data_IF_587119058179
#
_entry.id   IF_587119058179
#
_cell.length_a   1.000
_cell.length_b   1.000
_cell.length_c   1.000
_cell.angle_alpha   90.00
_cell.angle_beta   90.00
_cell.angle_gamma   90.00
#
_symmetry.space_group_name_H-M   'P 1'
#
loop_
_entity.id
_entity.type
_entity.pdbx_description
1 polymer ?
#
# COMPACT_ATOMS: atom_id res chain seq x y z
N UNK A 1 -62.10 32.63 -14.13
CA UNK A 1 -61.36 32.55 -13.32
C UNK A 1 -60.00 31.94 -13.36
N UNK A 2 -58.89 32.25 -14.13
CA UNK A 2 -57.77 31.24 -13.79
C UNK A 2 -56.68 32.13 -12.55
N UNK A 3 -56.36 30.95 -12.15
CA UNK A 3 -55.09 31.39 -11.09
C UNK A 3 -53.66 32.62 -12.07
N UNK A 4 -53.82 33.18 -11.18
CA UNK A 4 -52.77 34.93 -11.82
C UNK A 4 -51.68 34.71 -11.74
N UNK A 5 -51.48 34.80 -13.36
CA UNK A 5 -50.00 35.09 -13.70
C UNK A 5 -48.92 35.34 -12.16
N UNK A 6 -49.45 36.46 -11.72
CA UNK A 6 -48.65 36.94 -10.70
C UNK A 6 -47.91 35.31 -9.75
N UNK A 7 -48.69 34.76 -9.42
CA UNK A 7 -48.52 33.07 -8.84
C UNK A 7 -47.44 32.79 -9.50
N UNK A 8 -47.05 32.60 -10.92
CA UNK A 8 -45.95 31.91 -11.51
C UNK A 8 -44.99 33.13 -11.81
N UNK A 9 -45.51 34.35 -11.80
CA UNK A 9 -44.40 35.72 -11.56
C UNK A 9 -43.58 35.25 -10.49
N UNK A 10 -44.17 35.29 -8.94
CA UNK A 10 -43.38 35.07 -7.85
C UNK A 10 -42.73 34.06 -7.89
N UNK A 11 -43.24 33.01 -8.40
CA UNK A 11 -41.87 31.43 -8.53
C UNK A 11 -40.67 31.65 -8.95
N UNK A 12 -40.79 32.54 -10.31
CA UNK A 12 -39.59 32.59 -11.55
C UNK A 12 -38.84 33.86 -10.61
N UNK A 13 -39.39 34.61 -9.90
CA UNK A 13 -38.47 35.43 -8.97
C UNK A 13 -38.19 34.83 -7.97
N UNK A 14 -38.61 34.08 -7.11
CA UNK A 14 -38.00 33.07 -6.35
C UNK A 14 -36.79 32.20 -6.56
N UNK A 15 -37.12 32.01 -7.97
CA UNK A 15 -35.97 30.93 -8.65
C UNK A 15 -35.00 32.16 -9.01
N UNK A 16 -35.16 32.94 -9.47
CA UNK A 16 -34.11 33.91 -9.89
C UNK A 16 -33.44 34.85 -8.96
N UNK A 17 -33.94 35.50 -7.69
CA UNK A 17 -33.31 35.94 -6.71
C UNK A 17 -32.78 34.69 -5.53
N UNK A 18 -31.49 34.76 -6.04
CA UNK A 18 -30.87 33.39 -5.26
C UNK A 18 -30.39 34.27 -3.46
N UNK A 19 -31.48 34.06 -3.08
CA UNK A 19 -32.00 34.38 -1.74
C UNK A 19 -31.42 32.75 -1.24
N UNK A 20 -30.27 32.48 -0.59
CA UNK A 20 -29.55 32.00 0.20
C UNK A 20 -30.90 32.15 1.53
N UNK A 21 -31.54 30.90 1.18
CA UNK A 21 -32.38 30.54 2.93
C UNK A 21 -30.99 30.10 3.67
N UNK A 22 -31.13 31.25 4.53
CA UNK A 22 -30.30 31.74 5.57
C UNK A 22 -30.72 30.09 6.05
N UNK A 23 -30.42 29.11 6.66
CA UNK A 23 -30.35 27.61 7.12
C UNK A 23 -30.32 28.22 8.41
N UNK A 24 -31.38 28.06 9.63
CA UNK A 24 -31.12 28.48 11.07
C UNK A 24 -30.28 27.79 11.24
N UNK A 25 -29.25 28.49 12.16
CA UNK A 25 -28.32 28.32 13.17
C UNK A 25 -28.85 27.00 14.12
N UNK A 26 -29.15 25.77 13.40
CA UNK A 26 -29.67 24.93 14.57
C UNK A 26 -28.80 24.70 15.68
N UNK A 27 -29.02 25.02 16.58
CA UNK A 27 -28.39 25.25 17.77
C UNK A 27 -27.39 24.42 18.33
N UNK A 28 -26.88 23.40 17.92
CA UNK A 28 -25.48 22.56 17.89
C UNK A 28 -24.63 23.63 18.54
N UNK A 29 -23.99 23.34 19.51
CA UNK A 29 -22.40 24.42 19.66
C UNK A 29 -21.51 23.63 18.84
N UNK A 30 -21.23 23.86 17.86
CA UNK A 30 -20.42 23.53 17.08
C UNK A 30 -18.78 22.65 17.82
N UNK A 31 -18.58 23.51 19.24
CA UNK A 31 -17.39 23.45 19.81
C UNK A 31 -17.33 22.08 20.28
N UNK A 32 -19.18 21.65 21.36
CA UNK A 32 -19.42 20.54 21.52
C UNK A 32 -19.26 19.47 20.76
N UNK A 33 -19.77 19.91 19.82
CA UNK A 33 -19.74 18.54 18.26
C UNK A 33 -17.95 18.19 18.06
N UNK A 34 -16.96 19.18 18.28
CA UNK A 34 -15.63 18.90 18.09
C UNK A 34 -14.99 18.41 19.00
N UNK A 35 -15.45 18.53 20.61
CA UNK A 35 -15.06 17.67 21.73
C UNK A 35 -15.73 16.12 21.54
N UNK A 36 -16.66 16.36 21.35
CA UNK A 36 -17.64 14.74 21.13
C UNK A 36 -16.13 13.83 19.65
N UNK A 37 -16.12 14.90 18.80
CA UNK A 37 -15.43 13.92 18.08
C UNK A 37 -14.31 13.96 18.62
N UNK A 38 -13.40 14.60 19.18
CA UNK A 38 -12.20 14.74 19.66
C UNK A 38 -12.29 13.32 20.81
N UNK A 39 -13.18 13.00 21.64
CA UNK A 39 -13.31 12.02 22.32
C UNK A 39 -12.97 10.81 21.78
N UNK A 40 -14.31 11.03 20.92
CA UNK A 40 -14.32 9.44 19.81
C UNK A 40 -12.83 9.30 19.21
N UNK A 41 -12.59 9.79 18.65
CA UNK A 41 -10.92 9.92 17.98
C UNK A 41 -10.22 9.07 18.90
N UNK A 42 -9.78 9.53 20.35
CA UNK A 42 -8.94 9.53 21.00
C UNK A 42 -8.82 8.43 21.89
N UNK A 43 -10.42 7.58 21.91
CA UNK A 43 -11.20 6.57 22.14
C UNK A 43 -11.04 5.43 21.41
N UNK A 44 -10.91 5.48 19.78
CA UNK A 44 -10.13 4.87 19.11
C UNK A 44 -11.79 4.39 17.84
N UNK A 45 -13.04 5.32 18.55
CA UNK A 45 -14.18 5.26 17.61
C UNK A 45 -14.52 5.78 16.28
N UNK A 46 -13.61 5.75 15.03
CA UNK A 46 -13.30 6.43 14.22
C UNK A 46 -14.63 6.66 13.23
N UNK A 47 -15.28 5.71 13.65
CA UNK A 47 -16.71 6.28 12.62
C UNK A 47 -17.47 7.56 13.76
N UNK A 48 -17.73 7.37 14.80
CA UNK A 48 -18.10 7.99 15.48
C UNK A 48 -17.89 9.66 15.72
N UNK A 49 -16.51 9.79 15.72
CA UNK A 49 -15.34 10.53 15.70
C UNK A 49 -15.91 11.44 13.85
N UNK A 50 -15.46 10.66 13.19
CA UNK A 50 -16.06 11.13 11.67
C UNK A 50 -17.71 12.08 11.45
N UNK A 51 -18.29 11.19 12.17
CA UNK A 51 -19.34 11.49 11.94
C UNK A 51 -19.57 13.41 12.69
N UNK A 52 -19.45 13.05 14.03
CA UNK A 52 -19.40 14.22 15.19
C UNK A 52 -18.19 15.52 14.26
N UNK A 53 -17.30 15.04 13.73
CA UNK A 53 -16.83 16.29 12.77
C UNK A 53 -17.19 16.77 11.27
N UNK A 54 -18.10 15.75 10.96
CA UNK A 54 -18.84 16.22 9.78
C UNK A 54 -19.95 17.03 10.14
N UNK A 55 -20.59 16.73 11.15
CA UNK A 55 -21.50 17.75 11.80
C UNK A 55 -20.81 19.04 12.12
N UNK A 56 -19.80 19.02 13.47
CA UNK A 56 -19.02 20.15 13.40
C UNK A 56 -18.39 21.34 12.63
N UNK A 57 -18.15 20.65 11.03
CA UNK A 57 -17.62 21.12 9.79
C UNK A 57 -18.61 21.75 9.22
N UNK A 58 -19.92 21.31 9.33
CA UNK A 58 -21.13 21.63 8.12
C UNK A 58 -21.30 23.02 7.78
N UNK A 59 -21.64 23.37 6.15
CA UNK A 59 -21.85 24.56 6.11
C UNK A 59 -20.47 25.91 5.56
N UNK A 60 -20.54 26.80 5.56
CA UNK A 60 -19.22 27.68 5.22
C UNK A 60 -18.61 27.98 6.33
N UNK A 61 -17.23 27.81 5.70
CA UNK A 61 -16.41 27.65 7.15
C UNK A 61 -15.68 29.19 7.47
N UNK A 62 -15.98 29.78 8.53
CA UNK A 62 -16.00 31.11 8.45
C UNK A 62 -15.01 31.49 9.64
N UNK A 63 -15.00 30.35 10.69
CA UNK A 63 -14.52 29.92 11.90
C UNK A 63 -13.10 29.20 11.90
N UNK A 64 -12.51 29.69 13.24
CA UNK A 64 -11.21 28.90 13.27
C UNK A 64 -11.80 27.38 14.27
N UNK A 65 -12.91 27.11 14.76
CA UNK A 65 -13.38 26.24 15.14
C UNK A 65 -14.01 25.22 14.14
N UNK A 66 -14.45 25.86 13.36
CA UNK A 66 -15.30 24.85 11.92
C UNK A 66 -13.70 24.39 11.70
N UNK A 67 -12.90 25.44 11.09
CA UNK A 67 -11.45 24.97 10.45
C UNK A 67 -10.80 23.57 11.13
N UNK A 68 -10.88 24.19 12.52
CA UNK A 68 -9.82 23.00 13.62
C UNK A 68 -10.85 21.27 13.07
N UNK A 69 -11.97 21.54 12.92
CA UNK A 69 -13.12 20.23 12.69
C UNK A 69 -12.62 19.51 11.21
N UNK A 70 -12.72 20.36 10.08
CA UNK A 70 -12.48 20.14 8.77
C UNK A 70 -10.94 19.43 8.77
N UNK A 71 -9.54 20.32 10.11
CA UNK A 71 -8.71 19.21 9.46
C UNK A 71 -8.88 18.22 10.50
N UNK A 72 -9.52 17.98 11.58
CA UNK A 72 -9.56 16.69 12.39
C UNK A 72 -10.29 15.85 11.38
N UNK A 73 -11.20 16.14 10.72
CA UNK A 73 -11.73 15.27 9.73
C UNK A 73 -11.15 14.48 8.77
N UNK A 74 -10.03 15.92 8.27
CA UNK A 74 -9.63 14.99 7.27
C UNK A 74 -8.58 14.16 7.48
N UNK A 75 -8.00 14.22 9.17
CA UNK A 75 -7.13 12.98 9.63
C UNK A 75 -8.18 11.55 9.80
N UNK A 76 -9.15 11.92 10.50
CA UNK A 76 -10.20 10.91 10.89
C UNK A 76 -10.34 10.05 9.47
N UNK A 77 -10.44 10.75 8.27
CA UNK A 77 -10.32 9.82 6.61
C UNK A 77 -8.93 8.78 6.44
N UNK A 78 -8.12 9.93 6.74
CA UNK A 78 -7.13 8.97 6.94
C UNK A 78 -6.92 7.58 7.25
N UNK A 79 -7.30 7.68 8.96
CA UNK A 79 -7.01 6.91 9.78
C UNK A 79 -8.25 5.18 9.34
N UNK A 80 -9.45 6.13 8.37
CA UNK A 80 -10.62 4.77 7.93
C UNK A 80 -9.88 4.48 7.07
N UNK A 81 -8.88 4.67 6.08
CA UNK A 81 -8.34 4.58 4.37
C UNK A 81 -9.19 5.09 3.67
N UNK A 82 -9.75 6.78 4.14
CA UNK A 82 -10.47 7.38 2.84
C UNK A 82 -9.81 8.27 2.44
N UNK A 83 -8.50 8.02 1.58
CA UNK A 83 -7.92 9.32 1.10
C UNK A 83 -8.20 10.20 0.41
N UNK A 84 -8.84 10.15 -0.34
CA UNK A 84 -10.19 10.77 -1.82
C UNK A 84 -10.88 12.02 -0.70
N UNK A 85 -11.73 11.41 0.82
CA UNK A 85 -12.60 12.20 1.47
C UNK A 85 -11.47 13.43 2.10
N UNK A 86 -10.46 12.62 2.45
CA UNK A 86 -9.21 13.32 3.56
C UNK A 86 -8.57 14.30 2.88
N UNK A 87 -8.75 13.86 1.17
CA UNK A 87 -7.69 15.24 0.40
C UNK A 87 -8.38 16.29 0.20
N UNK A 88 -10.06 16.04 0.03
CA UNK A 88 -11.13 16.70 -0.17
C UNK A 88 -11.52 18.04 1.15
N UNK A 89 -11.54 17.33 2.06
CA UNK A 89 -11.48 17.75 3.53
C UNK A 89 -10.58 18.87 3.45
N UNK A 90 -9.11 18.64 3.22
CA UNK A 90 -8.17 19.45 3.09
C UNK A 90 -7.76 20.82 2.59
N UNK A 91 -8.13 20.41 0.97
CA UNK A 91 -8.80 21.36 -0.10
C UNK A 91 -10.03 22.80 0.27
N UNK A 92 -11.10 21.91 0.79
CA UNK A 92 -11.84 22.76 1.40
C UNK A 92 -11.52 23.78 2.49
N UNK A 93 -10.86 23.11 3.61
CA UNK A 93 -10.24 23.62 4.13
C UNK A 93 -8.98 24.88 4.37
N UNK A 94 -8.16 24.35 3.21
CA UNK A 94 -7.17 25.77 2.13
C UNK A 94 -7.79 26.14 2.18
N UNK A 95 -8.99 26.36 1.04
CA UNK A 95 -9.75 27.19 0.95
C UNK A 95 -9.82 28.25 1.47
N UNK A 96 -10.45 27.95 2.68
CA UNK A 96 -11.48 28.79 4.09
C UNK A 96 -10.19 29.48 4.64
N UNK A 97 -8.99 28.92 4.63
CA UNK A 97 -7.57 29.29 5.51
C UNK A 97 -7.80 31.28 5.29
N UNK A 98 -7.85 31.23 4.03
CA UNK A 98 -7.64 32.50 3.46
C UNK A 98 -9.00 33.83 4.45
N UNK A 99 -10.42 33.03 4.46
CA UNK A 99 -11.73 33.88 4.80
C UNK A 99 -11.68 33.65 6.73
N UNK A 100 -10.51 32.75 7.16
CA UNK A 100 -11.06 33.43 8.69
C UNK A 100 -9.66 33.79 9.14
N UNK A 101 -10.07 35.48 9.86
CA UNK A 101 -8.83 35.49 10.54
C UNK A 101 -8.37 35.05 11.94
N UNK A 102 -7.14 35.46 11.79
CA UNK A 102 -6.28 35.00 13.32
C UNK A 102 -5.06 34.61 13.49
N UNK A 103 -4.00 34.72 14.14
CA UNK A 103 -3.17 34.10 14.40
C UNK A 103 -2.64 32.50 14.54
N UNK A 104 -3.48 31.50 14.78
CA UNK A 104 -3.79 30.48 14.80
C UNK A 104 -4.09 29.63 13.47
N UNK A 105 -3.92 30.30 12.61
CA UNK A 105 -4.86 29.91 11.39
C UNK A 105 -3.45 29.52 10.30
N UNK A 106 -2.14 30.17 10.41
CA UNK A 106 -1.08 29.36 10.17
C UNK A 106 -0.46 28.16 10.22
N UNK A 107 -0.72 27.82 11.51
CA UNK A 107 -0.16 26.57 12.09
C UNK A 107 -1.55 25.90 11.54
N UNK A 108 -2.76 25.85 11.34
CA UNK A 108 -3.91 25.03 10.40
C UNK A 108 -3.64 24.85 9.49
N UNK A 109 -3.32 26.09 8.48
CA UNK A 109 -2.83 25.99 7.10
C UNK A 109 -1.57 24.90 6.82
N UNK A 110 -0.53 24.95 7.93
CA UNK A 110 0.50 23.56 7.64
C UNK A 110 0.04 22.12 7.61
N UNK A 111 -0.79 22.27 9.10
CA UNK A 111 -1.45 21.03 9.50
C UNK A 111 -2.14 20.56 8.26
N UNK A 112 -3.12 21.49 7.63
CA UNK A 112 -3.57 20.67 6.28
C UNK A 112 -2.89 20.94 4.65
N UNK A 113 -1.90 21.63 4.54
CA UNK A 113 -1.23 20.92 3.64
C UNK A 113 -0.31 20.01 3.65
N UNK A 114 -0.02 19.49 4.92
CA UNK A 114 0.73 18.31 5.24
C UNK A 114 -0.35 17.36 5.52
N UNK A 115 -1.44 17.57 5.42
CA UNK A 115 -2.21 16.48 5.94
C UNK A 115 -2.86 15.83 3.90
N UNK A 116 -3.00 17.24 3.38
CA UNK A 116 -2.84 16.72 1.93
C UNK A 116 -2.30 16.39 1.41
N UNK A 117 -0.91 16.33 1.46
CA UNK A 117 0.21 15.70 0.79
C UNK A 117 0.27 14.02 1.60
N UNK A 118 0.00 14.02 2.36
CA UNK A 118 -0.28 12.60 2.78
C UNK A 118 -2.20 11.64 2.05
N UNK A 119 -2.46 12.39 2.22
CA UNK A 119 -4.11 11.97 1.48
C UNK A 119 -3.71 11.64 0.05
N UNK A 120 -3.10 12.52 -0.99
CA UNK A 120 -2.84 12.34 -2.06
C UNK A 120 -1.49 11.23 -2.21
N UNK A 121 -0.61 10.87 -1.77
CA UNK A 121 0.32 9.76 -1.61
C UNK A 121 -0.77 8.54 -1.05
N UNK A 122 -1.97 8.66 -0.69
CA UNK A 122 -2.70 7.69 0.42
C UNK A 122 -2.95 7.25 -1.27
N UNK A 123 -4.02 7.90 -2.20
CA UNK A 123 -4.79 7.97 -3.36
C UNK A 123 -4.02 7.16 -4.21
N UNK A 124 -3.10 7.85 -4.39
CA UNK A 124 -1.85 7.12 -5.17
C UNK A 124 -1.56 5.57 -5.00
N UNK A 125 -0.75 5.82 -3.60
CA UNK A 125 -0.75 3.87 -2.72
C UNK A 125 -1.91 3.21 -3.19
N UNK A 126 -3.08 3.84 -3.17
CA UNK A 126 -4.15 2.93 -3.26
C UNK A 126 -4.56 2.71 -5.07
N UNK A 127 -4.43 3.18 -5.42
CA UNK A 127 -4.80 3.51 -7.13
C UNK A 127 -3.31 2.42 -7.64
N UNK A 128 -2.37 2.50 -7.08
CA UNK A 128 -1.45 1.55 -7.61
C UNK A 128 -1.86 0.39 -7.45
N UNK A 129 -2.06 0.03 -5.90
CA UNK A 129 -1.93 -1.36 -5.96
C UNK A 129 -3.52 -2.21 -6.24
N UNK A 130 -4.41 -1.42 -6.87
CA UNK A 130 -5.59 -2.01 -7.40
C UNK A 130 -4.82 -2.55 -8.61
N UNK A 131 -3.71 -1.42 -9.17
CA UNK A 131 -3.48 -1.67 -10.77
C UNK A 131 -2.20 -2.96 -10.90
N UNK A 132 -1.87 -3.00 -9.37
CA UNK A 132 -0.85 -3.99 -9.02
C UNK A 132 -1.38 -5.50 -9.15
N UNK A 133 -2.70 -5.82 -8.56
CA UNK A 133 -3.57 -6.94 -8.81
C UNK A 133 -3.36 -7.12 -9.72
N UNK A 134 -4.03 -6.55 -10.71
CA UNK A 134 -4.34 -6.80 -12.05
C UNK A 134 -2.88 -6.24 -13.34
N UNK A 135 -1.68 -6.57 -12.62
CA UNK A 135 -0.38 -6.48 -13.46
C UNK A 135 -0.78 -7.48 -14.75
N UNK A 136 -0.21 -7.37 -15.55
CA UNK A 136 0.33 -7.98 -16.92
C UNK A 136 1.14 -7.34 -17.73
N UNK A 137 1.40 -8.02 -18.91
CA UNK A 137 1.95 -7.48 -20.06
C UNK A 137 1.48 -6.24 -20.30
N UNK A 138 0.01 -6.45 -20.98
CA UNK A 138 -1.12 -5.31 -21.06
C UNK A 138 -1.75 -4.35 -20.02
N UNK A 139 -1.10 -4.41 -18.85
CA UNK A 139 -1.45 -4.01 -17.95
C UNK A 139 -0.19 -3.58 -17.25
N UNK A 140 0.74 -3.01 -17.57
CA UNK A 140 1.89 -2.26 -17.02
C UNK A 140 1.37 -1.38 -15.61
N UNK A 141 2.14 -1.70 -14.29
CA UNK A 141 2.22 -0.48 -13.37
C UNK A 141 2.82 0.41 -13.17
N UNK A 142 2.54 1.64 -12.93
CA UNK A 142 3.69 2.68 -12.99
C UNK A 142 3.79 3.60 -11.79
N UNK A 143 4.55 3.88 -10.94
CA UNK A 143 4.72 4.73 -10.26
C UNK A 143 4.91 6.02 -10.38
N UNK A 144 4.27 7.44 -10.19
CA UNK A 144 4.13 8.87 -9.99
C UNK A 144 5.78 8.97 -10.06
N UNK A 145 5.95 10.03 -10.41
CA UNK A 145 7.26 10.80 -9.83
C UNK A 145 7.42 11.00 -8.18
N UNK A 146 6.14 11.53 -7.35
CA UNK A 146 5.48 11.58 -6.35
C UNK A 146 5.97 10.02 -5.19
N UNK A 147 5.48 9.09 -5.79
CA UNK A 147 5.28 8.47 -5.36
C UNK A 147 6.46 7.24 -5.10
N UNK A 148 7.64 7.96 -5.99
CA UNK A 148 9.12 6.95 -6.64
C UNK A 148 9.67 8.23 -5.41
N UNK A 149 9.67 9.37 -5.63
CA UNK A 149 10.43 9.51 -4.02
C UNK A 149 10.45 9.23 -2.96
N UNK A 150 9.28 8.77 -2.58
CA UNK A 150 8.62 7.99 -1.16
C UNK A 150 9.33 6.85 -1.03
N UNK A 151 9.10 5.88 -2.08
CA UNK A 151 9.44 4.48 -1.96
C UNK A 151 10.78 4.64 -2.20
N UNK A 152 11.79 5.80 -2.98
CA UNK A 152 13.15 5.40 -2.65
C UNK A 152 13.70 6.41 -2.03
N UNK A 153 13.18 6.81 -0.90
CA UNK A 153 13.50 7.59 0.03
C UNK A 153 14.50 7.52 1.00
N UNK A 154 15.26 5.95 1.40
CA UNK A 154 15.61 5.16 2.48
C UNK A 154 16.28 4.26 1.53
N UNK A 155 17.49 4.24 1.89
CA UNK A 155 18.34 2.71 1.51
C UNK A 155 17.74 1.78 2.54
N UNK A 156 17.68 2.22 3.50
CA UNK A 156 17.72 1.12 4.76
C UNK A 156 16.40 0.41 5.10
N UNK A 157 15.29 0.57 3.46
CA UNK A 157 14.34 -0.26 3.28
C UNK A 157 14.14 -0.68 1.94
N UNK A 158 15.19 -1.15 1.62
CA UNK A 158 15.75 -1.60 0.43
C UNK A 158 16.79 -3.21 0.91
N UNK A 159 15.59 -4.08 0.55
CA UNK A 159 16.50 -5.65 0.30
C UNK A 159 16.39 -6.06 -1.26
N UNK A 160 17.98 -6.88 -1.19
CA UNK A 160 18.19 -7.53 -2.13
C UNK A 160 17.58 -8.94 -2.24
N UNK A 161 18.14 -9.47 -3.73
CA UNK A 161 17.98 -11.07 -3.73
C UNK A 161 18.90 -12.17 -2.83
N UNK A 162 18.28 -13.14 -2.09
CA UNK A 162 18.68 -13.56 -1.16
C UNK A 162 18.40 -12.91 0.38
N UNK A 163 17.74 -11.65 0.30
CA UNK A 163 17.77 -11.47 1.87
C UNK A 163 16.25 -10.94 2.27
N UNK A 164 16.08 -11.12 3.57
CA UNK A 164 14.93 -10.43 4.00
C UNK A 164 15.64 -9.48 4.99
N UNK A 165 13.98 -8.48 5.15
CA UNK A 165 14.26 -7.70 6.56
C UNK A 165 13.18 -7.17 6.63
N UNK A 166 12.88 -6.79 7.89
CA UNK A 166 12.18 -6.29 8.67
C UNK A 166 11.46 -4.44 8.20
N UNK A 167 10.37 -4.17 8.55
CA UNK A 167 10.11 -3.24 7.85
C UNK A 167 10.97 -1.66 9.01
N UNK A 168 11.70 -0.99 9.28
CA UNK A 168 11.72 0.04 10.09
C UNK A 168 10.89 1.09 10.93
N UNK A 169 10.34 1.65 11.85
CA UNK A 169 9.22 2.36 12.18
C UNK A 169 9.68 3.97 11.66
N UNK A 170 10.65 4.37 11.27
CA UNK A 170 11.30 5.43 10.16
C UNK A 170 10.79 5.10 8.66
N UNK A 171 10.34 3.85 8.37
CA UNK A 171 10.05 3.83 7.04
C UNK A 171 8.94 3.54 6.64
N UNK A 172 8.60 4.24 5.91
CA UNK A 172 6.95 3.92 5.40
C UNK A 172 6.46 2.92 4.48
N UNK A 173 8.09 2.60 3.56
CA UNK A 173 7.90 1.55 2.23
C UNK A 173 8.84 0.52 2.64
N UNK A 174 8.75 -0.93 2.23
CA UNK A 174 9.79 -1.50 2.63
C UNK A 174 10.07 -2.17 0.95
N UNK A 175 10.91 -2.02 0.30
CA UNK A 175 11.13 -2.20 -1.13
C UNK A 175 12.22 -3.35 -1.41
N UNK A 176 12.06 -3.84 -2.56
CA UNK A 176 12.65 -4.74 -3.69
C UNK A 176 12.97 -4.40 -5.05
N UNK A 177 13.75 -4.60 -5.40
CA UNK A 177 13.90 -3.90 -6.83
C UNK A 177 14.24 -5.43 -7.77
N UNK A 178 14.14 -5.33 -8.92
CA UNK A 178 14.82 -6.84 -10.05
C UNK A 178 14.07 -7.97 -9.79
N UNK A 179 12.63 -7.70 -9.39
CA UNK A 179 11.86 -9.41 -9.22
C UNK A 179 11.83 -9.64 -10.95
N UNK A 180 12.20 -10.95 -11.73
CA UNK A 180 11.66 -11.42 -12.86
C UNK A 180 11.94 -12.66 -12.72
N UNK A 181 12.82 -13.73 -11.99
CA UNK A 181 12.28 -15.28 -12.33
C UNK A 181 12.31 -15.65 -10.45
N UNK A 182 12.58 -14.60 -9.62
CA UNK A 182 12.54 -14.61 -8.36
C UNK A 182 10.60 -14.33 -7.98
N UNK A 183 11.17 -14.92 -6.20
CA UNK A 183 9.68 -14.55 -5.79
C UNK A 183 10.18 -13.67 -4.40
N UNK A 184 9.00 -12.88 -4.61
CA UNK A 184 8.99 -11.70 -3.12
C UNK A 184 7.97 -12.23 -2.31
N UNK A 185 8.13 -12.09 -0.80
CA UNK A 185 7.06 -12.45 -0.12
C UNK A 185 7.16 -11.27 1.17
N UNK A 186 6.43 -10.52 0.83
CA UNK A 186 5.72 -9.59 1.65
C UNK A 186 4.39 -9.94 3.11
N UNK A 187 4.94 -9.45 4.76
CA UNK A 187 4.10 -9.82 5.08
C UNK A 187 3.80 -8.82 6.19
N UNK A 188 2.42 -8.52 6.48
CA UNK A 188 2.17 -7.15 7.06
C UNK A 188 0.79 -7.00 8.47
N UNK A 189 0.72 -6.39 9.43
CA UNK A 189 0.34 -6.70 10.69
C UNK A 189 -0.48 -5.19 10.73
N UNK A 190 -1.39 -5.20 11.37
CA UNK A 190 -1.85 -3.77 11.41
C UNK A 190 -2.06 -3.43 13.35
N UNK A 191 -1.93 -4.66 13.98
CA UNK A 191 -2.12 -4.50 15.12
C UNK A 191 -1.14 -3.72 16.01
N UNK A 192 0.15 -4.13 15.98
CA UNK A 192 1.43 -3.65 16.25
C UNK A 192 2.09 -2.64 15.39
N UNK A 193 1.62 -1.34 15.57
CA UNK A 193 3.14 -0.02 15.28
C UNK A 193 2.88 -0.47 13.88
N UNK A 194 1.95 -1.55 12.71
CA UNK A 194 2.50 -1.34 11.43
C UNK A 194 3.78 -1.98 11.39
N UNK A 195 4.12 -3.22 11.50
CA UNK A 195 5.31 -4.17 11.21
C UNK A 195 4.69 -4.87 10.22
N UNK A 196 5.86 -5.26 9.36
CA UNK A 196 5.85 -5.56 8.22
C UNK A 196 7.36 -6.11 7.95
N UNK A 197 7.29 -7.40 7.15
CA UNK A 197 8.38 -8.07 6.72
C UNK A 197 8.59 -8.12 4.84
N UNK A 198 9.88 -8.44 4.77
CA UNK A 198 10.09 -8.59 2.69
C UNK A 198 11.05 -10.25 2.84
N UNK A 199 11.06 -10.56 2.12
CA UNK A 199 11.92 -11.48 1.47
C UNK A 199 11.99 -11.49 0.02
N UNK A 200 13.56 -11.79 -0.33
CA UNK A 200 14.20 -11.87 -1.97
C UNK A 200 14.10 -13.16 -2.15
N UNK A 201 13.32 -13.82 -2.53
CA UNK A 201 14.10 -15.45 -2.67
C UNK A 201 14.14 -15.76 -4.48
N UNK A 202 15.13 -16.51 -4.39
CA UNK A 202 15.46 -16.88 -5.93
C UNK A 202 15.32 -18.69 -5.89
N UNK A 203 15.47 -18.98 -7.09
CA UNK A 203 15.16 -20.62 -7.44
C UNK A 203 16.61 -20.84 -6.48
N UNK A 204 17.73 -20.85 -6.96
CA UNK A 204 18.55 -21.07 -6.13
C UNK A 204 18.36 -21.19 -4.80
N UNK A 205 18.07 -20.50 -3.89
CA UNK A 205 17.70 -20.72 -2.58
C UNK A 205 17.02 -21.60 -2.37
N UNK A 206 15.77 -21.93 -3.14
CA UNK A 206 15.59 -23.22 -2.96
C UNK A 206 15.96 -24.57 -3.22
N UNK A 207 16.88 -24.48 -4.47
CA UNK A 207 17.05 -25.94 -4.71
C UNK A 207 18.90 -25.96 -3.52
N UNK A 208 18.82 -25.04 -2.83
CA UNK A 208 19.85 -25.45 -2.18
C UNK A 208 19.47 -25.83 -0.74
N UNK A 209 18.53 -25.62 -0.67
CA UNK A 209 17.09 -26.09 0.48
C UNK A 209 17.26 -27.60 0.15
N UNK A 210 16.50 -27.96 -1.07
CA UNK A 210 16.56 -29.32 -1.23
C UNK A 210 17.83 -30.23 -0.63
N UNK A 211 18.97 -29.48 -1.89
CA UNK A 211 20.21 -30.34 -1.67
C UNK A 211 20.55 -30.74 -0.50
N UNK A 212 20.90 -29.53 0.96
CA UNK A 212 20.87 -29.85 2.19
C UNK A 212 20.02 -30.73 2.70
N UNK A 213 18.34 -30.98 2.91
CA UNK A 213 18.04 -31.90 2.82
C UNK A 213 18.09 -33.42 2.26
N UNK A 214 18.23 -33.49 1.30
CA UNK A 214 18.59 -34.73 0.62
C UNK A 214 20.22 -35.03 1.66
N UNK A 215 20.88 -34.30 1.75
CA UNK A 215 22.30 -34.62 2.34
C UNK A 215 22.52 -34.68 3.55
N UNK A 216 21.22 -35.19 4.13
CA UNK A 216 20.94 -35.23 5.80
C UNK A 216 21.67 -34.62 6.32
N UNK A 217 22.05 -32.85 5.99
CA UNK A 217 22.33 -31.70 7.35
C UNK A 217 21.79 -30.60 7.55
N UNK A 218 21.06 -30.62 8.70
CA UNK A 218 19.94 -29.44 9.52
C UNK A 218 18.79 -29.75 8.91
N UNK A 219 18.16 -29.35 9.90
CA UNK A 219 16.76 -28.71 10.05
C UNK A 219 16.37 -27.52 9.22
N UNK A 220 17.33 -26.48 9.32
CA UNK A 220 17.30 -25.18 9.16
C UNK A 220 17.65 -24.84 7.68
N UNK A 221 17.50 -25.51 6.67
CA UNK A 221 17.84 -24.59 5.27
C UNK A 221 16.91 -23.31 4.98
N UNK A 222 17.74 -22.74 3.94
CA UNK A 222 16.88 -21.25 3.55
C UNK A 222 15.47 -21.19 3.56
N UNK A 223 14.98 -22.23 3.43
CA UNK A 223 13.39 -22.04 3.35
C UNK A 223 12.90 -22.53 5.02
N UNK A 224 13.75 -22.65 5.94
CA UNK A 224 13.70 -23.43 7.34
C UNK A 224 14.17 -21.74 7.79
N UNK A 225 14.83 -20.82 7.29
CA UNK A 225 15.42 -19.77 7.77
C UNK A 225 14.57 -18.18 7.67
N UNK A 226 13.50 -18.74 6.65
CA UNK A 226 12.51 -17.39 6.32
C UNK A 226 11.31 -17.92 6.91
N UNK A 227 11.09 -19.51 7.20
CA UNK A 227 9.59 -19.41 8.26
C UNK A 227 10.42 -19.01 9.79
N UNK A 228 11.34 -19.58 9.91
CA UNK A 228 11.75 -18.55 11.86
C UNK A 228 11.80 -17.24 11.29
N UNK A 229 12.40 -16.80 10.54
CA UNK A 229 12.74 -15.29 10.36
C UNK A 229 11.30 -14.44 10.39
N UNK A 230 10.48 -15.25 9.56
CA UNK A 230 8.92 -14.57 9.58
C UNK A 230 7.74 -14.76 10.48
N UNK A 231 8.54 -16.16 11.29
CA UNK A 231 7.62 -16.29 12.58
C UNK A 231 8.20 -15.41 13.66
N UNK A 232 9.33 -15.09 13.62
CA UNK A 232 10.06 -14.17 14.74
C UNK A 232 9.64 -12.89 14.24
N UNK A 233 9.60 -12.27 13.08
CA UNK A 233 8.96 -10.93 13.00
C UNK A 233 7.68 -10.47 13.32
N UNK A 234 7.11 -11.72 13.87
CA UNK A 234 5.38 -11.56 14.30
C UNK A 234 4.65 -12.57 15.19
N UNK A 235 5.69 -13.22 16.06
CA UNK A 235 5.62 -13.63 17.75
C UNK A 235 4.71 -13.17 18.13
N UNK A 236 4.61 -12.06 18.53
CA UNK A 236 3.54 -11.62 19.19
C UNK A 236 2.58 -11.04 18.53
N UNK A 237 2.13 -11.34 17.22
CA UNK A 237 0.71 -11.34 16.70
C UNK A 237 0.21 -12.74 16.06
N UNK A 238 -1.55 -12.76 16.22
CA UNK A 238 -1.78 -13.82 15.92
C UNK A 238 -1.81 -13.69 14.91
N UNK A 239 -1.48 -14.99 13.90
CA UNK A 239 -0.99 -15.53 12.50
C UNK A 239 -2.45 -15.79 11.71
N UNK A 240 -3.44 -15.25 12.25
CA UNK A 240 -4.82 -15.06 11.54
C UNK A 240 -4.78 -13.12 11.10
N UNK A 241 -4.52 -12.54 11.92
CA UNK A 241 -4.21 -11.31 11.19
C UNK A 241 -2.86 -10.60 10.47
N UNK A 242 -1.79 -11.49 10.37
CA UNK A 242 -1.09 -11.51 9.27
C UNK A 242 -0.87 -11.57 7.46
N UNK A 243 -1.26 -10.69 7.29
CA UNK A 243 -1.55 -11.01 5.75
C UNK A 243 0.04 -11.07 4.59
N UNK A 244 -0.05 -11.81 4.30
CA UNK A 244 1.23 -12.46 3.30
C UNK A 244 0.91 -12.02 1.76
N UNK A 245 1.82 -10.84 0.83
CA UNK A 245 1.82 -11.25 -0.62
C UNK A 245 2.91 -11.87 -1.10
N UNK A 246 2.75 -12.89 -1.89
CA UNK A 246 3.79 -13.63 -2.41
C UNK A 246 3.82 -12.67 -4.19
N UNK A 247 4.27 -12.53 -4.58
CA UNK A 247 4.53 -11.80 -6.19
C UNK A 247 5.58 -12.15 -6.87
N UNK A 248 5.73 -11.85 -8.17
CA UNK A 248 6.90 -11.70 -9.04
C UNK A 248 6.47 -13.25 -9.54
N UNK A 249 8.19 -13.97 -10.00
CA UNK A 249 8.13 -14.90 -10.67
C UNK A 249 7.67 -15.04 -12.18
N UNK A 250 7.74 -16.27 -13.15
CA UNK A 250 7.56 -16.40 -13.99
C UNK A 250 6.74 -17.56 -14.33
N UNK A 251 5.61 -17.63 -15.59
CA UNK A 251 4.98 -18.56 -15.64
C UNK A 251 6.41 -19.91 -15.92
N UNK A 252 7.34 -19.29 -16.77
CA UNK A 252 7.90 -20.63 -17.39
C UNK A 252 9.01 -21.29 -16.02
N UNK A 253 9.07 -20.30 -15.35
CA UNK A 253 10.07 -20.44 -14.33
C UNK A 253 9.94 -21.19 -13.43
N UNK A 254 8.53 -21.68 -13.14
CA UNK A 254 7.76 -22.36 -12.21
C UNK A 254 8.55 -23.80 -11.81
N UNK A 255 8.70 -24.03 -13.08
CA UNK A 255 8.90 -25.60 -13.61
C UNK A 255 10.29 -25.82 -13.51
N UNK A 256 11.43 -25.84 -12.52
CA UNK A 256 12.85 -25.89 -12.79
C UNK A 256 13.30 -27.57 -12.76
N UNK A 257 13.80 -27.43 -13.73
CA UNK A 257 14.62 -29.48 -14.21
C UNK A 257 15.31 -29.81 -13.26
N UNK A 258 15.47 -29.12 -12.09
CA UNK A 258 15.99 -30.16 -11.23
C UNK A 258 15.06 -30.10 -9.94
N UNK A 259 14.38 -29.23 -9.80
CA UNK A 259 12.99 -29.54 -8.71
C UNK A 259 12.21 -31.13 -9.68
N UNK A 260 12.14 -30.88 -10.58
CA UNK A 260 10.76 -31.59 -11.66
C UNK A 260 11.43 -33.24 -11.64
N UNK A 261 12.96 -32.91 -12.04
CA UNK A 261 13.72 -34.27 -12.44
C UNK A 261 14.35 -34.96 -11.41
N UNK A 262 15.20 -34.40 -10.12
CA UNK A 262 15.76 -34.76 -9.24
C UNK A 262 15.21 -34.54 -8.16
N UNK A 263 14.42 -33.95 -7.36
CA UNK A 263 14.14 -33.59 -6.33
C UNK A 263 12.90 -34.09 -5.73
N UNK A 264 11.95 -33.80 -7.13
CA UNK A 264 10.48 -34.25 -6.81
C UNK A 264 9.59 -34.65 -8.12
N UNK A 265 10.65 -36.26 -8.39
CA UNK A 265 10.10 -36.67 -9.53
C UNK A 265 9.21 -37.60 -9.52
N UNK A 266 8.06 -36.74 -10.92
CA UNK A 266 6.35 -37.42 -10.18
C UNK A 266 5.03 -36.59 -9.36
N UNK A 267 5.92 -35.70 -8.49
CA UNK A 267 5.22 -34.93 -7.82
C UNK A 267 5.07 -33.16 -8.78
N UNK A 268 4.01 -33.09 -9.34
CA UNK A 268 4.00 -32.17 -10.04
C UNK A 268 3.65 -30.77 -9.02
N UNK A 269 3.09 -30.82 -8.00
CA UNK A 269 2.87 -30.03 -6.74
C UNK A 269 3.90 -29.37 -6.68
N UNK A 270 5.19 -30.65 -6.04
CA UNK A 270 6.06 -30.23 -5.38
C UNK A 270 7.70 -29.96 -6.27
N UNK A 271 7.38 -29.75 -7.47
CA UNK A 271 7.85 -29.63 -9.01
C UNK A 271 7.99 -28.22 -8.47
N UNK A 272 6.94 -27.32 -8.44
CA UNK A 272 6.73 -26.11 -8.57
C UNK A 272 7.88 -25.14 -7.31
N UNK A 273 8.79 -24.16 -8.08
CA UNK A 273 9.39 -22.93 -7.22
C UNK A 273 8.08 -22.19 -6.52
N UNK A 274 6.92 -21.94 -6.78
CA UNK A 274 6.19 -21.03 -5.49
C UNK A 274 5.54 -21.91 -4.65
N UNK A 275 5.62 -23.38 -4.81
CA UNK A 275 4.72 -23.93 -3.65
C UNK A 275 5.75 -24.42 -2.25
N UNK A 276 7.30 -24.22 -2.54
CA UNK A 276 8.27 -24.17 -1.83
C UNK A 276 8.37 -22.95 -0.67
N UNK A 277 7.81 -21.91 -1.17
CA UNK A 277 7.82 -20.38 -0.82
C UNK A 277 6.52 -20.26 0.37
N UNK A 278 5.48 -20.69 -0.31
CA UNK A 278 3.83 -20.74 0.13
C UNK A 278 3.87 -21.92 1.16
N UNK A 279 4.91 -23.43 1.10
CA UNK A 279 5.13 -23.90 2.18
C UNK A 279 5.88 -23.25 3.05
N UNK A 280 6.83 -22.58 2.72
CA UNK A 280 7.30 -21.83 3.96
C UNK A 280 6.58 -20.97 4.85
N UNK A 281 6.19 -20.05 4.20
CA UNK A 281 4.92 -19.10 4.88
C UNK A 281 4.43 -19.66 5.62
N UNK A 282 3.35 -21.01 4.76
CA UNK A 282 2.29 -21.81 6.36
C UNK A 282 3.38 -22.71 7.12
N UNK A 283 4.24 -22.85 7.10
CA UNK A 283 5.11 -23.31 8.24
C UNK A 283 5.32 -22.61 9.62
N UNK A 284 5.58 -21.02 8.69
CA UNK A 284 5.73 -20.30 10.16
C UNK A 284 4.29 -19.67 10.66
N UNK A 285 3.32 -20.82 10.24
CA UNK A 285 1.77 -20.26 10.98
C UNK A 285 1.00 -19.58 10.11
N UNK A 286 1.32 -19.04 8.92
CA UNK A 286 0.66 -17.93 8.37
C UNK A 286 -0.66 -18.08 6.82
N UNK A 287 -1.17 -17.86 6.95
CA UNK A 287 -2.67 -18.67 6.12
C UNK A 287 -3.49 -18.04 5.59
N UNK A 288 -3.48 -16.51 5.31
CA UNK A 288 -3.89 -15.30 4.57
C UNK A 288 -2.85 -15.14 3.69
N UNK A 289 -2.68 -15.94 2.37
CA UNK A 289 -1.52 -15.88 1.54
C UNK A 289 -2.52 -15.48 0.40
N UNK A 290 -1.97 -14.18 -0.18
CA UNK A 290 -2.42 -13.63 -1.70
C UNK A 290 -0.90 -13.64 -2.80
N UNK A 291 -1.83 -14.53 -3.53
CA UNK A 291 -0.97 -14.73 -4.64
C UNK A 291 -1.58 -14.17 -5.75
N UNK A 292 -1.94 -13.28 -5.64
CA UNK A 292 -2.74 -12.45 -7.03
C UNK A 292 -1.50 -11.98 -7.93
N UNK A 293 -0.32 -11.47 -7.60
CA UNK A 293 0.66 -11.34 -8.55
C UNK A 293 1.84 -12.14 -8.34
N UNK A 294 1.60 -13.68 -8.69
CA UNK A 294 2.74 -14.05 -8.99
C UNK A 294 2.58 -14.66 -10.58
N UNK A 295 3.54 -15.37 -10.96
CA UNK A 295 3.94 -15.91 -11.96
C UNK A 295 2.95 -14.71 -13.63
N UNK A 296 2.98 -13.42 -13.03
CA UNK A 296 2.29 -12.38 -13.92
C UNK A 296 2.27 -12.42 -15.35
N UNK A 297 3.99 -12.77 -15.45
CA UNK A 297 4.41 -12.45 -16.88
C UNK A 297 5.15 -14.02 -17.52
N UNK A 298 4.28 -13.82 -18.81
CA UNK A 298 4.49 -15.13 -19.66
C UNK A 298 5.87 -15.27 -20.13
N UNK A 299 6.46 -15.94 -20.60
CA UNK A 299 7.55 -16.34 -21.41
C UNK A 299 8.24 -17.66 -21.70
N UNK A 300 9.54 -17.76 -22.24
CA UNK A 300 9.88 -19.56 -22.20
C UNK A 300 10.65 -19.64 -20.54
N UNK A 301 10.79 -21.06 -21.33
CA UNK A 301 11.74 -21.69 -20.23
C UNK A 301 12.75 -21.30 -19.62
N UNK A 302 13.28 -20.77 -18.79
CA UNK A 302 14.46 -19.93 -18.53
C UNK A 302 15.81 -21.27 -18.01
N UNK A 303 16.11 -22.69 -19.48
CA UNK A 303 17.09 -23.68 -19.31
C UNK A 303 18.15 -22.70 -19.41
N UNK A 304 18.91 -21.41 -19.73
CA UNK A 304 20.10 -21.09 -19.20
C UNK A 304 20.43 -19.34 -19.10
N UNK A 305 21.34 -19.17 -19.04
CA UNK A 305 21.94 -18.48 -18.73
C UNK A 305 21.70 -17.16 -19.41
N UNK A 306 21.60 -17.27 -21.14
CA UNK A 306 21.47 -16.66 -21.89
C UNK A 306 19.84 -16.08 -22.26
N UNK A 307 19.28 -17.47 -21.88
CA UNK A 307 17.52 -17.13 -22.03
C UNK A 307 17.20 -16.11 -20.47
N UNK A 308 17.84 -15.98 -19.79
CA UNK A 308 17.75 -15.47 -18.61
C UNK A 308 17.86 -14.08 -18.83
N UNK A 309 19.00 -13.50 -19.10
CA UNK A 309 19.27 -12.28 -19.89
C UNK A 309 18.68 -11.79 -20.76
N UNK A 310 18.52 -12.22 -22.09
CA UNK A 310 17.26 -12.40 -22.46
C UNK A 310 16.03 -11.87 -22.43
N UNK A 311 15.68 -12.79 -21.46
CA UNK A 311 14.23 -12.60 -20.91
C UNK A 311 14.35 -11.25 -19.89
N UNK A 312 15.61 -11.02 -19.38
CA UNK A 312 15.39 -9.66 -18.30
C UNK A 312 15.64 -8.46 -19.37
N UNK A 313 15.73 -8.67 -20.58
CA UNK A 313 15.94 -7.72 -21.83
C UNK A 313 14.51 -7.23 -22.62
N UNK A 314 13.96 -8.80 -22.89
CA UNK A 314 13.17 -8.72 -23.21
C UNK A 314 11.87 -8.85 -22.58
N UNK A 315 11.22 -9.20 -21.51
CA UNK A 315 10.04 -8.92 -20.60
C UNK A 315 9.86 -7.41 -19.96
N UNK A 316 8.67 -7.88 -19.57
CA UNK A 316 8.62 -6.80 -18.55
C UNK A 316 8.89 -7.94 -17.32
N UNK A 317 8.95 -7.31 -16.26
CA UNK A 317 9.76 -7.29 -14.98
C UNK A 317 8.87 -6.46 -14.00
N UNK A 318 8.96 -6.86 -12.53
CA UNK A 318 8.68 -5.86 -11.40
C UNK A 318 9.72 -5.41 -10.79
N UNK A 319 10.60 -4.50 -11.59
CA UNK A 319 11.40 -3.50 -11.54
C UNK A 319 11.65 -2.99 -9.84
N UNK A 320 9.89 -3.10 -9.36
CA UNK A 320 10.44 -2.33 -8.13
C UNK A 320 9.13 -2.82 -7.50
N UNK A 321 8.83 -3.51 -6.11
CA UNK A 321 7.64 -4.07 -5.91
C UNK A 321 8.35 -3.45 -4.14
N UNK A 322 7.18 -2.96 -3.47
CA UNK A 322 7.16 -1.91 -2.24
C UNK A 322 5.66 -2.73 -1.06
N UNK A 323 5.95 -2.95 0.15
CA UNK A 323 4.92 -3.07 1.01
C UNK A 323 4.57 -0.88 1.68
N UNK A 324 3.46 -1.02 1.62
CA UNK A 324 3.22 0.37 2.08
C UNK A 324 2.80 0.21 3.69
N UNK A 325 3.49 -0.13 4.82
CA UNK A 325 3.93 -0.39 5.71
C UNK A 325 2.65 0.30 6.87
N UNK A 326 2.28 1.54 6.42
CA UNK A 326 0.67 1.85 6.99
C UNK A 326 -0.44 0.98 6.30
N UNK A 327 -0.82 0.62 5.53
CA UNK A 327 -1.51 0.29 4.97
C UNK A 327 -2.07 -1.72 4.19
N UNK A 328 -0.66 -2.02 4.62
CA UNK A 328 -0.19 -3.40 3.79
C UNK A 328 -0.30 -3.61 2.82
N UNK A 329 -1.03 -2.35 1.95
CA UNK A 329 -1.00 -2.61 0.06
C UNK A 329 0.48 -2.54 -0.45
N UNK A 330 0.45 -3.13 -1.04
CA UNK A 330 1.83 -4.04 -1.75
C UNK A 330 1.87 -3.47 -3.13
N UNK A 331 2.13 -2.25 -3.81
CA UNK A 331 2.37 -1.23 -4.64
C UNK A 331 3.52 -1.68 -5.82
N UNK A 332 3.33 -1.66 -6.85
CA UNK A 332 4.42 -2.56 -8.19
C UNK A 332 4.93 -1.02 -9.21
N UNK A 333 6.11 -1.32 -9.65
CA UNK A 333 6.38 -0.42 -10.71
C UNK A 333 7.42 -1.74 -11.38
N UNK A 334 6.70 -1.72 -12.94
CA UNK A 334 6.72 -2.70 -14.14
C UNK A 334 7.39 -1.95 -14.86
N UNK A 335 8.14 -2.40 -15.77
CA UNK A 335 9.26 -2.00 -16.77
C UNK A 335 9.45 -2.84 -17.97
N UNK A 336 9.83 -2.77 -19.41
CA UNK A 336 10.40 -3.60 -20.35
C UNK A 336 12.08 -3.28 -19.81
N UNK A 337 12.44 -2.11 -19.41
CA UNK A 337 13.88 -1.79 -19.16
C UNK A 337 14.11 -1.53 -18.06
N UNK A 338 15.62 -0.43 -17.52
CA UNK A 338 15.54 -0.84 -15.92
C UNK A 338 15.77 1.25 -15.91
N UNK A 339 15.08 2.22 -16.86
CA UNK A 339 15.58 3.53 -16.18
C UNK A 339 15.10 4.34 -15.56
N UNK A 340 13.95 3.82 -14.26
CA UNK A 340 13.66 4.88 -13.89
C UNK A 340 13.84 4.90 -11.98
N UNK A 341 14.76 3.24 -11.84
CA UNK A 341 14.87 3.46 -10.78
C UNK A 341 16.48 3.35 -10.35
N UNK A 342 16.74 4.59 -8.97
CA UNK A 342 17.92 5.20 -8.79
C UNK A 342 18.79 4.35 -8.98
N UNK A 343 19.75 4.54 -10.02
CA UNK A 343 21.36 3.64 -10.22
C UNK A 343 22.24 3.23 -9.03
N UNK A 344 22.31 3.86 -7.86
CA UNK A 344 22.31 3.68 -6.53
C UNK A 344 21.98 2.30 -6.16
N UNK A 345 20.45 1.75 -6.97
CA UNK A 345 19.58 0.93 -6.01
C UNK A 345 20.50 -0.37 -6.93
N UNK A 346 20.51 -0.12 -7.87
CA UNK A 346 21.26 -1.34 -9.11
C UNK A 346 22.56 -1.48 -8.47
N UNK A 347 23.15 -0.79 -7.83
CA UNK A 347 25.03 -0.93 -7.71
C UNK A 347 24.31 -2.06 -6.93
N UNK A 348 23.16 -1.76 -5.49
CA UNK A 348 23.23 -2.55 -4.44
C UNK A 348 23.14 -4.15 -5.01
N UNK A 349 22.54 -4.69 -5.44
CA UNK A 349 22.16 -5.55 -6.19
C UNK A 349 23.48 -6.40 -6.65
N UNK A 350 24.44 -5.18 -7.35
CA UNK A 350 25.86 -6.24 -7.71
C UNK A 350 26.79 -6.12 -6.88
N UNK A 351 26.72 -5.80 -5.51
CA UNK A 351 27.66 -6.08 -5.05
C UNK A 351 27.22 -7.21 -3.50
N UNK A 352 26.57 -7.78 -3.48
CA UNK A 352 26.11 -9.41 -3.21
C UNK A 352 26.40 -10.53 -4.34
#
# INVERSE_FOLDING_TARGET
>A
DGPSQRKLERRLFEAASGMEGAASDDGEDRDELRQEGNSAFNGGDLPAARSAYERASAGDIRDAVRLKSVSNLALTYLRLDLGEAAADACRRGLAAVLRVPGAEVDGLRKKLEARLALSELHVQVVENYRKSLHVSPEHPTRLSAELCKVVFASDRSLFVQGQFLEAQESSRFLSTIGVLTCLVVFAWSRRSKCRGFGAHVTVGTVLHGCLQQRIGRSSAGPLGELAEALGSAFSDVPPDEVEVHVLGGHESGEFDTALSSVYFKGDPVRSRFSWHIVDAVQRAGFRRINTAMMNTFVGEPCETREIEMRLREENQRFVCAALDSETGNVITHTEHSSSPVPQSWWHAESMC
#
